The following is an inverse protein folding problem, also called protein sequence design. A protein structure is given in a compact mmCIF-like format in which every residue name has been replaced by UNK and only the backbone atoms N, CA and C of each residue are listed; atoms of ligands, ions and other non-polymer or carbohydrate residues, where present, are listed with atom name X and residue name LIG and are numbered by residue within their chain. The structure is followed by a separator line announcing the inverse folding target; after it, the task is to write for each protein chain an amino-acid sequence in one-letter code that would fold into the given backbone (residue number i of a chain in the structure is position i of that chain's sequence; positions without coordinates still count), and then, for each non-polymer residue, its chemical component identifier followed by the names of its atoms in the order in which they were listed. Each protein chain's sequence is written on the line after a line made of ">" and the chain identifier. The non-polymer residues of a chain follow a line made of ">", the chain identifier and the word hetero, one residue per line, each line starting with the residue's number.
data_IF_221443287771
#
_entry.id   IF_221443287771
#
_cell.length_a   1.000
_cell.length_b   1.000
_cell.length_c   1.000
_cell.angle_alpha   90.00
_cell.angle_beta   90.00
_cell.angle_gamma   90.00
#
_symmetry.space_group_name_H-M   'P 1'
#
loop_
_entity.id
_entity.type
_entity.pdbx_description
1 polymer ?
#
# COMPACT_ATOMS: atom_id res chain seq x y z
N UNK A 1 -7.81 20.83 -6.04
CA UNK A 1 -7.41 22.10 -5.78
C UNK A 1 -6.42 22.71 -6.55
N UNK A 2 -6.09 23.25 -7.77
CA UNK A 2 -5.49 23.57 -9.13
C UNK A 2 -4.37 23.50 -8.64
N UNK A 3 -3.57 22.97 -8.78
CA UNK A 3 -1.77 22.36 -9.10
C UNK A 3 -1.24 23.68 -9.11
N UNK A 4 -0.15 24.78 -8.46
CA UNK A 4 0.78 25.72 -8.58
C UNK A 4 1.52 25.87 -9.96
N UNK A 5 1.68 27.21 -10.33
CA UNK A 5 2.40 27.18 -11.52
C UNK A 5 3.87 26.28 -11.25
N UNK A 6 4.58 25.95 -10.21
CA UNK A 6 5.87 24.94 -10.01
C UNK A 6 5.42 23.76 -10.23
N UNK A 7 4.36 23.00 -9.84
CA UNK A 7 4.70 21.70 -10.56
C UNK A 7 3.49 21.82 -11.84
N UNK A 8 3.52 22.69 -12.40
CA UNK A 8 2.89 22.79 -13.46
C UNK A 8 3.74 23.01 -15.16
N UNK A 9 5.16 23.43 -14.53
CA UNK A 9 6.36 23.40 -15.00
C UNK A 9 6.74 22.09 -15.16
N UNK A 10 6.88 21.30 -13.95
CA UNK A 10 7.69 20.19 -13.82
C UNK A 10 6.81 18.40 -14.03
N UNK A 11 5.56 18.97 -14.65
CA UNK A 11 4.31 18.23 -14.84
C UNK A 11 5.06 17.98 -16.45
N UNK A 12 5.11 18.55 -17.30
CA UNK A 12 5.91 17.65 -18.68
C UNK A 12 7.18 17.08 -18.79
N UNK A 13 8.10 17.45 -18.11
CA UNK A 13 8.93 16.72 -17.58
C UNK A 13 9.26 15.01 -16.44
N UNK A 14 8.39 15.25 -15.58
CA UNK A 14 8.05 13.96 -15.05
C UNK A 14 7.35 13.16 -15.38
N UNK A 15 6.58 13.68 -16.06
CA UNK A 15 5.23 12.38 -16.75
C UNK A 15 6.41 12.11 -18.05
N UNK A 16 6.94 13.20 -19.04
CA UNK A 16 7.96 12.72 -20.23
C UNK A 16 8.64 11.26 -19.79
N UNK A 17 9.28 11.16 -18.68
CA UNK A 17 10.34 10.50 -18.46
C UNK A 17 9.86 8.92 -17.25
N UNK A 18 8.87 9.12 -17.26
CA UNK A 18 7.97 7.83 -16.47
C UNK A 18 7.82 7.10 -16.83
N UNK A 19 7.89 6.91 -18.45
CA UNK A 19 7.88 5.33 -19.14
C UNK A 19 8.88 4.89 -19.18
N UNK A 20 10.46 5.29 -19.19
CA UNK A 20 11.71 4.87 -19.19
C UNK A 20 12.19 4.10 -17.85
N UNK A 21 11.14 4.82 -16.50
CA UNK A 21 11.17 4.55 -15.11
C UNK A 21 10.78 3.12 -15.18
N UNK A 22 9.37 3.04 -15.48
CA UNK A 22 8.29 1.45 -15.54
C UNK A 22 9.18 0.29 -16.14
N UNK A 23 10.02 0.76 -17.08
CA UNK A 23 10.69 -0.22 -17.73
C UNK A 23 11.65 -1.00 -17.01
N UNK A 24 12.43 -0.34 -16.11
CA UNK A 24 13.38 -0.96 -14.89
C UNK A 24 12.44 -1.74 -14.02
N UNK A 25 11.46 -1.28 -13.48
CA UNK A 25 10.48 -2.10 -12.54
C UNK A 25 10.16 -3.31 -13.21
N UNK A 26 9.94 -2.83 -14.64
CA UNK A 26 9.18 -4.52 -15.47
C UNK A 26 9.71 -5.26 -15.35
N UNK A 27 10.96 -4.98 -15.88
CA UNK A 27 12.31 -6.11 -15.88
C UNK A 27 12.73 -6.61 -15.17
N UNK A 28 12.49 -6.04 -13.83
CA UNK A 28 12.79 -6.78 -12.21
C UNK A 28 11.92 -7.63 -11.56
N UNK A 29 10.50 -7.39 -12.19
CA UNK A 29 9.95 -8.07 -11.33
C UNK A 29 9.64 -9.43 -12.14
N UNK A 30 9.38 -10.20 -11.25
CA UNK A 30 9.26 -11.85 -11.53
C UNK A 30 10.98 -12.41 -12.24
N UNK A 31 12.36 -11.74 -11.70
CA UNK A 31 13.64 -11.82 -10.93
C UNK A 31 13.45 -12.26 -9.82
N UNK A 32 14.47 -13.07 -9.23
CA UNK A 32 14.80 -13.56 -8.10
C UNK A 32 15.21 -12.10 -7.28
N UNK A 33 14.97 -12.06 -6.07
CA UNK A 33 15.12 -11.01 -5.28
C UNK A 33 16.50 -11.37 -4.60
N UNK A 34 17.45 -9.99 -4.77
CA UNK A 34 19.12 -10.33 -4.55
C UNK A 34 19.14 -9.10 -3.81
N UNK A 35 18.97 -8.36 -3.20
CA UNK A 35 19.58 -6.87 -2.68
C UNK A 35 18.72 -7.02 -1.36
N UNK A 36 18.97 -8.18 -0.01
CA UNK A 36 18.34 -7.65 1.30
C UNK A 36 19.00 -6.48 1.88
N UNK A 37 20.19 -6.29 2.04
CA UNK A 37 20.72 -5.22 2.28
C UNK A 37 20.31 -3.85 1.90
N UNK A 38 19.00 -3.78 1.01
CA UNK A 38 18.75 -2.77 0.73
C UNK A 38 17.04 -2.28 1.80
N UNK A 39 16.83 -2.92 2.62
CA UNK A 39 15.59 -3.43 3.69
C UNK A 39 15.67 -2.30 4.91
N UNK A 40 16.31 -0.77 5.09
CA UNK A 40 16.90 -0.37 5.99
C UNK A 40 15.58 0.81 6.39
N UNK A 41 15.67 1.11 7.41
CA UNK A 41 14.28 1.66 7.99
C UNK A 41 15.08 3.34 7.84
N UNK A 42 16.16 3.50 7.33
CA UNK A 42 17.06 4.83 7.15
C UNK A 42 16.43 5.69 7.89
N UNK A 43 15.96 5.72 9.46
CA UNK A 43 16.05 7.15 10.52
C UNK A 43 16.96 8.19 10.31
N UNK A 44 16.25 9.10 10.73
CA UNK A 44 16.49 10.41 10.77
C UNK A 44 17.58 10.71 9.22
N UNK A 45 17.60 10.04 8.41
CA UNK A 45 18.35 10.02 7.02
C UNK A 45 18.27 11.57 6.03
N UNK A 46 19.37 12.44 5.34
CA UNK A 46 19.15 12.85 5.27
C UNK A 46 19.04 12.90 3.65
N UNK A 47 19.23 11.82 3.45
CA UNK A 47 19.52 11.16 1.83
C UNK A 47 17.85 10.01 1.60
N UNK A 48 17.31 9.45 2.48
CA UNK A 48 16.31 9.19 2.34
C UNK A 48 15.18 10.05 3.28
N UNK A 49 14.21 10.26 2.77
CA UNK A 49 13.44 11.20 3.39
C UNK A 49 12.14 10.53 4.09
N UNK A 50 11.55 9.47 3.64
CA UNK A 50 11.12 8.07 3.86
C UNK A 50 11.29 6.77 3.60
N UNK A 51 10.79 5.81 4.35
CA UNK A 51 11.14 4.18 4.24
C UNK A 51 9.08 3.73 4.64
N UNK A 52 9.03 2.83 3.99
CA UNK A 52 7.64 2.09 3.88
C UNK A 52 7.83 0.86 4.54
N UNK A 53 7.19 0.27 5.13
CA UNK A 53 7.31 -1.40 5.62
C UNK A 53 5.56 -1.68 5.89
N UNK A 54 5.41 -2.81 4.88
CA UNK A 54 3.95 -3.19 5.17
C UNK A 54 4.07 -5.11 5.21
N UNK A 55 3.27 -5.46 5.30
CA UNK A 55 2.75 -7.01 5.27
C UNK A 55 0.77 -6.70 5.17
N UNK A 56 0.69 -7.70 3.77
CA UNK A 56 -0.62 -7.23 3.21
C UNK A 56 -1.18 -9.26 2.86
N UNK A 57 -2.06 -9.45 3.89
CA UNK A 57 -2.29 -11.11 3.89
C UNK A 57 -4.04 -10.97 3.18
N UNK A 58 -4.92 -11.41 2.19
CA UNK A 58 -5.97 -11.32 2.13
C UNK A 58 -6.65 -12.66 2.66
N UNK A 59 -7.26 -12.63 2.82
CA UNK A 59 -8.48 -13.86 2.64
C UNK A 59 -8.30 -14.82 4.00
N UNK A 60 -8.22 -14.23 4.79
CA UNK A 60 -8.14 -14.87 5.98
C UNK A 60 -9.58 -15.39 6.85
N UNK A 61 -9.31 -16.05 7.56
CA UNK A 61 -10.87 -16.67 8.38
C UNK A 61 -12.00 -15.58 8.64
N UNK A 62 -12.84 -15.68 9.04
CA UNK A 62 -13.53 -14.82 9.51
C UNK A 62 -13.28 -15.16 11.23
N UNK A 63 -13.11 -13.94 11.75
CA UNK A 63 -13.60 -12.35 11.64
C UNK A 63 -12.50 -11.26 10.99
N UNK A 64 -11.51 -12.17 10.81
CA UNK A 64 -10.30 -11.28 9.98
C UNK A 64 -10.55 -10.68 8.99
N UNK A 65 -10.64 -11.32 7.48
CA UNK A 65 -10.94 -11.68 5.96
C UNK A 65 -9.59 -11.13 5.54
N UNK A 66 -8.59 -10.10 6.18
CA UNK A 66 -7.89 -9.68 6.20
C UNK A 66 -6.86 -9.60 7.13
N UNK A 67 -5.40 -9.19 6.92
CA UNK A 67 -4.49 -8.42 7.80
C UNK A 67 -3.71 -7.52 7.43
N UNK A 68 -3.36 -6.61 7.32
CA UNK A 68 -2.46 -5.69 6.80
C UNK A 68 -1.84 -4.97 8.31
N UNK A 69 -0.14 -4.82 7.97
CA UNK A 69 0.14 -3.58 8.83
C UNK A 69 0.93 -2.65 7.93
N UNK A 70 0.93 -1.08 7.86
CA UNK A 70 1.32 -0.40 7.08
C UNK A 70 1.95 0.63 8.04
N UNK A 71 3.40 0.57 7.51
CA UNK A 71 4.33 1.55 8.35
C UNK A 71 4.45 2.09 7.64
N UNK A 72 4.92 3.95 7.65
CA UNK A 72 5.48 4.74 7.01
C UNK A 72 6.22 5.75 7.69
N UNK A 73 7.97 5.72 7.89
CA UNK A 73 9.06 6.54 8.73
C UNK A 73 9.17 7.27 8.07
N UNK A 74 9.05 8.51 8.24
CA UNK A 74 9.40 10.38 7.52
C UNK A 74 7.98 10.34 6.77
N UNK A 75 7.75 11.90 7.03
CA UNK A 75 6.40 11.76 5.48
C UNK A 75 6.88 11.65 4.21
N UNK A 76 6.05 11.40 3.67
CA UNK A 76 6.23 11.63 2.07
C UNK A 76 6.30 12.79 1.09
N UNK A 77 5.59 13.90 2.04
CA UNK A 77 5.65 14.93 0.99
C UNK A 77 4.20 15.09 -0.18
N UNK A 78 3.51 14.01 -0.37
CA UNK A 78 2.65 14.55 -1.18
C UNK A 78 1.01 14.24 -0.20
N UNK A 79 0.36 15.03 -0.96
CA UNK A 79 -0.77 15.28 -0.76
C UNK A 79 -1.93 14.22 -0.13
N UNK A 80 -1.62 13.48 -0.79
CA UNK A 80 -2.47 12.19 -0.25
C UNK A 80 -2.24 11.28 1.13
N UNK A 81 -0.81 11.43 1.19
CA UNK A 81 0.31 10.37 1.69
C UNK A 81 0.21 11.09 3.43
N UNK A 82 0.61 12.31 3.30
CA UNK A 82 0.87 13.23 4.67
C UNK A 82 -0.09 13.22 5.16
N UNK A 83 0.06 12.91 6.47
CA UNK A 83 -1.13 13.39 7.78
C UNK A 83 -0.30 14.57 8.56
N UNK A 84 -0.50 15.79 8.20
CA UNK A 84 0.75 16.57 8.94
C UNK A 84 0.37 17.17 10.61
N UNK A 85 -0.96 16.54 11.01
CA UNK A 85 -1.62 16.33 11.95
C UNK A 85 -1.35 15.01 13.09
N UNK A 86 -0.29 14.46 12.40
CA UNK A 86 0.31 13.43 12.94
C UNK A 86 1.94 13.55 13.37
N UNK A 87 2.73 14.56 13.29
CA UNK A 87 3.86 15.17 13.48
C UNK A 87 4.10 14.96 14.47
N UNK A 88 5.02 13.93 15.38
CA UNK A 88 5.15 14.00 16.68
C UNK A 88 6.33 15.20 17.08
N UNK A 89 7.40 15.02 16.46
CA UNK A 89 8.61 16.00 16.47
C UNK A 89 8.54 16.42 15.33
N UNK A 90 9.14 15.77 14.21
CA UNK A 90 9.30 16.75 13.05
C UNK A 90 8.78 16.08 11.54
N UNK A 91 8.60 16.33 10.50
CA UNK A 91 8.17 15.89 9.23
C UNK A 91 9.05 14.56 9.43
N UNK A 92 10.76 14.39 9.57
CA UNK A 92 11.30 13.62 9.25
C UNK A 92 11.46 12.43 10.39
N UNK A 93 11.42 12.83 11.67
CA UNK A 93 11.60 11.91 13.10
C UNK A 93 9.95 10.98 13.19
N UNK A 94 8.89 11.57 12.35
CA UNK A 94 7.51 11.17 12.73
C UNK A 94 7.64 9.63 11.58
N UNK A 95 7.40 8.21 12.49
CA UNK A 95 6.62 7.75 11.81
C UNK A 95 5.68 7.01 11.98
N UNK A 96 4.03 6.83 11.26
CA UNK A 96 2.51 6.49 11.09
C UNK A 96 2.55 5.23 11.58
N UNK A 97 1.92 4.53 12.25
CA UNK A 97 2.00 2.90 11.98
C UNK A 97 0.77 2.24 12.20
N UNK A 98 -0.18 1.77 10.94
CA UNK A 98 -1.29 1.03 11.00
C UNK A 98 -1.24 -0.18 10.81
N UNK A 99 -2.26 -1.05 11.81
CA UNK A 99 -2.90 -2.73 11.63
C UNK A 99 -3.72 -3.03 11.91
N UNK A 100 -4.17 -3.37 11.10
CA UNK A 100 -5.80 -4.11 11.31
C UNK A 100 -6.70 -5.57 10.54
N UNK A 101 -7.28 -6.19 10.56
CA UNK A 101 -8.14 -6.81 10.51
C UNK A 101 -9.79 -6.15 10.18
N UNK A 102 -10.48 -7.23 9.65
CA UNK A 102 -11.98 -6.54 9.46
C UNK A 102 -12.90 -6.72 10.85
N UNK A 103 -12.51 -7.95 11.60
CA UNK A 103 -12.87 -7.97 12.89
C UNK A 103 -12.60 -7.05 13.72
N UNK A 104 -14.53 -6.74 14.40
CA UNK A 104 -14.47 -5.57 15.64
C UNK A 104 -13.46 -5.51 16.21
N UNK A 105 -13.28 -4.21 16.30
CA UNK A 105 -12.00 -3.74 17.61
C UNK A 105 -10.57 -4.00 16.88
N UNK A 106 -10.41 -4.84 16.09
CA UNK A 106 -8.91 -5.21 15.30
C UNK A 106 -8.13 -3.83 14.52
N UNK A 107 -8.48 -3.21 14.94
CA UNK A 107 -8.33 -1.63 14.59
C UNK A 107 -6.65 -1.12 15.18
N UNK A 108 -5.99 -0.32 14.92
CA UNK A 108 -5.04 0.57 15.17
C UNK A 108 -4.41 1.44 14.42
N UNK A 109 -3.92 2.96 14.53
CA UNK A 109 -3.16 3.96 14.35
C UNK A 109 -2.58 4.67 15.00
N UNK A 110 -1.69 4.75 14.86
CA UNK A 110 -0.95 6.11 15.83
C UNK A 110 0.11 6.02 14.89
N UNK A 111 0.77 7.73 15.95
CA UNK A 111 2.00 8.03 15.18
C UNK A 111 3.35 8.30 16.49
N UNK A 112 4.77 7.74 16.09
CA UNK A 112 5.28 7.87 17.19
C UNK A 112 6.98 8.69 16.57
N UNK A 113 7.44 9.12 17.74
CA UNK A 113 8.94 9.58 17.04
C UNK A 113 9.87 8.81 16.90
N UNK A 114 10.29 8.40 15.93
CA UNK A 114 11.30 7.28 15.60
C UNK A 114 12.53 7.00 16.50
N UNK A 115 12.95 8.54 16.50
CA UNK A 115 14.09 8.61 17.81
C UNK A 115 13.63 8.30 19.02
N UNK A 116 12.90 8.60 19.73
CA UNK A 116 12.36 8.80 20.83
C UNK A 116 11.62 7.91 21.72
N UNK A 117 10.95 6.98 20.68
CA UNK A 117 9.97 5.78 20.96
C UNK A 117 9.74 4.70 20.10
N UNK A 118 10.76 4.41 19.37
CA UNK A 118 11.03 3.06 18.31
C UNK A 118 12.29 2.93 19.39
N UNK A 119 12.57 1.34 18.39
CA UNK A 119 13.58 1.12 18.01
C UNK A 119 14.05 0.40 17.14
N UNK A 120 14.75 1.29 16.19
CA UNK A 120 14.84 0.53 14.54
C UNK A 120 16.42 0.28 14.25
N UNK A 121 16.86 -1.22 14.25
CA UNK A 121 18.11 -1.12 14.10
C UNK A 121 18.62 -0.49 12.59
N UNK A 122 19.77 -0.08 12.41
CA UNK A 122 20.42 0.49 10.97
C UNK A 122 20.57 -0.78 9.87
N UNK A 123 20.24 -2.01 10.38
CA UNK A 123 20.21 -2.66 9.03
C UNK A 123 19.06 -3.66 8.76
N UNK A 124 18.32 -3.14 9.70
CA UNK A 124 16.82 -3.20 9.41
C UNK A 124 16.39 -4.60 9.96
N UNK A 125 17.19 -5.40 10.67
CA UNK A 125 17.20 -6.70 11.67
C UNK A 125 16.19 -6.69 12.45
N UNK A 126 15.66 -5.34 13.38
CA UNK A 126 15.02 -4.96 13.98
C UNK A 126 13.98 -3.83 13.73
N UNK A 127 12.47 -3.61 13.87
CA UNK A 127 11.96 -2.63 13.50
C UNK A 127 10.97 -2.47 14.93
N UNK A 128 10.90 -2.09 15.95
CA UNK A 128 10.15 -2.01 17.01
C UNK A 128 9.54 -0.35 16.93
N UNK A 129 7.70 -0.48 16.71
CA UNK A 129 7.33 0.88 16.63
C UNK A 129 6.60 0.58 17.79
N UNK A 130 7.36 1.39 18.98
CA UNK A 130 6.56 1.83 20.41
C UNK A 130 5.88 0.59 21.17
N UNK A 131 6.62 -0.72 20.89
CA UNK A 131 6.41 -2.27 21.70
C UNK A 131 4.86 -2.92 20.68
N UNK A 132 3.52 -1.64 19.92
CA UNK A 132 2.76 -2.16 19.19
C UNK A 132 2.60 -2.90 18.46
N UNK A 133 3.77 -2.61 17.40
CA UNK A 133 4.31 -3.48 16.31
C UNK A 133 5.70 -3.97 15.79
N UNK A 134 5.99 -4.71 15.95
CA UNK A 134 7.17 -5.49 16.12
C UNK A 134 7.59 -6.05 14.93
N UNK A 135 8.59 -5.55 13.91
CA UNK A 135 8.91 -6.46 12.74
C UNK A 135 10.37 -6.77 12.78
N UNK A 136 10.57 -8.17 13.43
CA UNK A 136 12.11 -8.64 13.21
C UNK A 136 12.39 -9.67 12.22
N UNK A 137 13.84 -9.74 12.44
CA UNK A 137 14.72 -10.78 11.34
C UNK A 137 14.74 -10.09 10.03
N UNK A 138 15.46 -10.55 9.11
CA UNK A 138 15.71 -10.05 7.55
C UNK A 138 15.91 -11.36 6.56
N UNK A 139 15.83 -10.74 5.46
CA UNK A 139 15.39 -11.59 4.10
C UNK A 139 16.67 -13.16 4.37
N UNK A 140 15.53 -14.42 3.99
CA UNK A 140 14.26 -14.36 3.53
C UNK A 140 13.46 -14.83 4.68
N UNK A 141 13.92 -14.54 5.82
CA UNK A 141 12.59 -15.18 6.85
C UNK A 141 12.35 -13.69 7.99
N UNK A 142 11.39 -13.10 8.05
CA UNK A 142 11.01 -12.46 9.27
C UNK A 142 9.62 -12.55 10.20
N UNK A 143 9.26 -11.77 11.13
CA UNK A 143 8.34 -12.33 11.82
C UNK A 143 7.45 -10.83 12.28
N UNK A 144 6.23 -10.60 12.56
CA UNK A 144 5.47 -9.94 12.85
C UNK A 144 5.13 -9.86 14.10
N UNK A 145 4.94 -8.93 15.13
CA UNK A 145 4.20 -9.22 16.16
C UNK A 145 3.57 -7.79 16.28
N UNK A 146 2.26 -8.09 17.03
CA UNK A 146 0.95 -6.78 17.21
C UNK A 146 1.03 -7.27 18.56
N UNK A 147 1.11 -6.05 19.94
CA UNK A 147 0.43 -6.16 20.70
C UNK A 147 -0.19 -5.11 21.35
N UNK A 148 -1.81 -5.20 20.93
CA UNK A 148 -2.60 -4.29 21.32
C UNK A 148 -3.84 -4.56 22.19
N UNK A 149 -4.21 -4.05 23.28
CA UNK A 149 -5.38 -4.69 24.02
C UNK A 149 -6.55 -5.23 23.33
N UNK A 150 -6.70 -6.22 23.34
CA UNK A 150 -8.08 -7.06 22.57
C UNK A 150 -7.64 -7.14 21.23
N UNK A 151 -6.52 -6.90 20.00
CA UNK A 151 -5.95 -7.51 19.03
C UNK A 151 -4.61 -7.81 19.08
N UNK A 152 -4.08 -9.02 19.04
CA UNK A 152 -2.60 -9.33 18.78
C UNK A 152 -2.33 -10.32 17.78
N UNK A 153 -1.20 -10.57 17.27
CA UNK A 153 -0.65 -11.33 16.06
C UNK A 153 0.40 -11.34 16.64
N UNK A 154 1.01 -12.64 15.31
CA UNK A 154 2.37 -13.23 15.39
C UNK A 154 2.46 -14.31 14.19
N UNK A 155 3.27 -13.38 13.40
CA UNK A 155 3.20 -13.98 11.96
C UNK A 155 4.62 -14.18 11.83
N UNK A 156 5.17 -15.48 10.87
CA UNK A 156 6.28 -15.82 10.78
C UNK A 156 5.55 -15.78 9.48
N UNK A 157 6.95 -15.12 8.34
CA UNK A 157 6.99 -14.81 7.09
C UNK A 157 8.16 -15.53 6.25
N UNK A 158 8.21 -16.71 5.07
CA UNK A 158 9.40 -16.54 4.52
C UNK A 158 9.11 -16.39 3.16
N UNK A 159 9.86 -15.51 2.85
CA UNK A 159 10.10 -14.39 1.27
C UNK A 159 10.67 -15.84 -0.09
N UNK A 160 10.19 -16.27 -0.15
CA UNK A 160 10.57 -16.99 -1.78
C UNK A 160 11.14 -16.56 -3.07
N UNK A 161 11.47 -15.48 -2.85
CA UNK A 161 12.67 -14.58 -3.50
C UNK A 161 11.75 -13.76 -4.75
N UNK A 162 10.72 -14.22 -4.92
CA UNK A 162 10.00 -13.69 -6.11
C UNK A 162 9.43 -11.89 -5.57
N UNK A 163 9.93 -11.46 -6.34
CA UNK A 163 9.55 -10.07 -6.53
C UNK A 163 8.67 -9.45 -7.31
N UNK A 164 8.18 -8.38 -7.08
CA UNK A 164 7.53 -7.04 -8.23
C UNK A 164 7.63 -5.89 -7.48
N UNK A 165 8.48 -5.36 -8.59
CA UNK A 165 8.83 -3.74 -8.43
C UNK A 165 7.67 -3.08 -8.69
N UNK A 166 7.18 -1.89 -8.20
CA UNK A 166 6.04 -0.58 -8.16
C UNK A 166 7.12 0.39 -8.88
N UNK A 167 8.69 0.36 -8.31
CA UNK A 167 9.07 1.43 -8.59
C UNK A 167 10.80 1.08 -8.79
N UNK A 168 11.34 1.32 -9.45
CA UNK A 168 12.72 0.81 -9.22
C UNK A 168 13.77 1.67 -10.03
N UNK A 169 14.12 3.04 -9.39
CA UNK A 169 14.86 4.29 -10.20
C UNK A 169 15.85 4.80 -8.78
N UNK A 170 16.58 5.33 -9.28
CA UNK A 170 18.19 6.02 -8.04
C UNK A 170 17.52 6.79 -6.88
N UNK A 171 15.73 7.31 -6.93
CA UNK A 171 15.66 8.54 -5.75
C UNK A 171 14.49 7.32 -5.42
N UNK A 172 13.82 6.46 -5.14
CA UNK A 172 12.63 5.98 -5.34
C UNK A 172 13.01 4.35 -5.92
N UNK A 173 12.56 3.22 -4.93
CA UNK A 173 12.04 1.49 -4.73
C UNK A 173 11.28 1.66 -3.99
N UNK A 174 10.37 0.67 -4.96
CA UNK A 174 9.26 0.37 -3.62
C UNK A 174 8.75 -1.08 -4.51
N UNK A 175 8.98 -2.24 -3.31
CA UNK A 175 8.61 -3.76 -4.31
C UNK A 175 7.82 -4.26 -3.35
N UNK A 176 7.23 -5.22 -3.42
CA UNK A 176 6.51 -6.49 -3.06
C UNK A 176 7.45 -7.96 -2.77
N UNK A 177 7.88 -8.90 -1.98
CA UNK A 177 8.11 -9.87 -1.76
C UNK A 177 6.84 -10.22 -1.51
N UNK A 178 6.85 -11.71 -1.89
CA UNK A 178 6.07 -12.82 -2.60
C UNK A 178 6.43 -13.49 -0.82
N UNK A 179 5.50 -13.59 -0.16
CA UNK A 179 5.91 -14.11 1.56
C UNK A 179 5.11 -15.84 1.50
N UNK A 180 5.50 -16.69 2.13
CA UNK A 180 4.60 -18.10 2.88
C UNK A 180 4.84 -17.13 4.05
N UNK A 181 3.56 -17.68 4.74
CA UNK A 181 2.90 -17.03 6.58
C UNK A 181 2.81 -18.10 6.75
N UNK A 182 3.23 -18.51 7.70
CA UNK A 182 2.13 -19.18 9.49
C UNK A 182 2.10 -18.30 10.52
N UNK A 183 1.28 -18.91 11.46
CA UNK A 183 1.01 -18.19 13.20
C UNK A 183 0.01 -18.28 13.55
N UNK A 184 -0.59 -16.72 14.07
CA UNK A 184 -1.90 -16.69 14.38
C UNK A 184 -2.53 -15.38 14.56
N UNK A 185 -3.64 -14.79 14.83
CA UNK A 185 -4.08 -13.75 15.03
C UNK A 185 -4.91 -14.06 16.00
N UNK A 186 -4.98 -12.91 17.21
CA UNK A 186 -6.07 -13.34 18.60
C UNK A 186 -7.02 -12.09 18.16
N UNK A 187 -8.44 -11.89 18.78
CA UNK A 187 -9.01 -10.65 18.73
C UNK A 187 -10.27 -11.18 19.86
N UNK A 188 -10.57 -10.35 21.10
CA UNK A 188 -11.32 -10.64 21.85
C UNK A 188 -10.75 -11.72 22.78
N UNK A 189 -9.82 -12.43 22.95
CA UNK A 189 -9.39 -13.47 23.47
C UNK A 189 -9.54 -14.90 22.83
N UNK A 190 -10.11 -14.63 21.92
CA UNK A 190 -10.21 -16.05 20.48
C UNK A 190 -8.69 -16.15 19.90
N UNK A 191 -8.16 -16.79 19.58
CA UNK A 191 -7.03 -17.02 18.84
C UNK A 191 -7.70 -17.95 17.22
N UNK A 192 -6.98 -17.17 16.45
CA UNK A 192 -7.20 -18.29 14.73
C UNK A 192 -5.66 -18.24 14.52
N UNK A 193 -5.61 -19.56 14.00
CA UNK A 193 -4.71 -19.77 13.62
C UNK A 193 -4.65 -20.10 12.02
N UNK A 194 -3.43 -18.89 11.35
CA UNK A 194 -3.49 -18.54 9.74
C UNK A 194 -1.98 -18.95 9.15
N UNK A 195 -2.26 -19.52 7.99
CA UNK A 195 -1.24 -19.76 7.21
C UNK A 195 -1.90 -19.77 5.65
N UNK A 196 -0.66 -19.53 5.21
CA UNK A 196 -1.00 -19.05 3.47
C UNK A 196 0.20 -18.56 2.32
N UNK A 197 -0.06 -17.47 1.99
CA UNK A 197 0.93 -16.43 0.94
C UNK A 197 0.39 -15.19 1.07
N UNK A 198 1.19 -14.53 1.19
CA UNK A 198 0.86 -12.77 1.66
C UNK A 198 1.95 -12.18 0.72
N UNK A 199 2.12 -10.59 1.02
CA UNK A 199 2.99 -9.66 0.64
C UNK A 199 3.48 -9.39 2.04
N UNK A 200 5.05 -9.18 1.60
CA UNK A 200 5.91 -7.54 2.74
C UNK A 200 6.79 -6.97 1.91
N UNK A 201 6.39 -5.46 2.15
CA UNK A 201 6.31 -4.55 1.43
C UNK A 201 7.96 -3.63 1.49
N UNK A 202 8.23 -3.18 1.21
CA UNK A 202 9.15 -1.63 1.07
C UNK A 202 9.49 -1.24 0.21
N UNK A 203 9.56 0.43 0.91
CA UNK A 203 10.05 0.94 -0.06
C UNK A 203 10.90 2.37 0.66
N UNK A 204 11.66 3.17 -0.38
CA UNK A 204 12.57 4.19 0.35
C UNK A 204 13.00 5.27 -1.07
N UNK A 205 12.42 6.41 -0.30
CA UNK A 205 12.53 7.33 -1.35
C UNK A 205 13.32 8.89 -0.65
N UNK A 206 14.03 9.35 -1.85
CA UNK A 206 14.90 10.46 -1.25
C UNK A 206 13.99 11.35 -1.64
N UNK A 207 12.71 12.03 -0.51
CA UNK A 207 11.47 12.13 -0.04
C UNK A 207 12.28 14.06 0.38
N UNK A 208 10.98 15.21 -0.26
CA UNK A 208 11.52 16.55 -0.12
C UNK A 208 11.86 16.90 1.54
N UNK A 209 10.84 15.77 2.52
CA UNK A 209 11.72 16.34 4.17
C UNK A 209 13.14 15.06 4.14
N UNK A 210 13.73 14.63 3.08
CA UNK A 210 15.04 14.23 3.22
C UNK A 210 15.98 15.73 2.94
N UNK A 211 15.44 16.52 2.75
CA UNK A 211 16.47 18.06 2.11
C UNK A 211 15.53 19.38 2.90
N UNK A 212 14.79 19.50 3.33
CA UNK A 212 13.81 20.23 4.05
C UNK A 212 12.48 19.67 5.55
N UNK A 213 13.24 19.84 6.68
CA UNK A 213 12.49 18.98 7.95
C UNK A 213 11.44 20.06 8.25
N UNK A 214 10.69 20.34 7.80
CA UNK A 214 9.70 20.78 8.61
C UNK A 214 8.23 20.27 7.77
N UNK A 215 7.17 20.53 8.32
CA UNK A 215 5.88 20.31 7.45
C UNK A 215 5.71 21.47 5.99
N UNK A 216 5.39 20.68 4.95
CA UNK A 216 4.97 21.52 3.92
C UNK A 216 3.01 22.09 3.25
N UNK A 217 3.05 23.40 3.11
CA UNK A 217 2.01 23.78 2.92
C UNK A 217 1.27 22.77 1.71
N UNK A 218 0.30 22.89 1.67
CA UNK A 218 -0.57 21.53 0.43
C UNK A 218 0.32 21.92 -0.77
N UNK A 219 0.34 23.44 -1.12
CA UNK A 219 0.66 23.79 -2.89
C UNK A 219 2.33 22.95 -3.04
N UNK A 220 3.06 22.92 -2.12
CA UNK A 220 4.16 22.58 -1.97
C UNK A 220 4.76 21.05 -2.03
N UNK A 221 3.83 20.44 -1.73
CA UNK A 221 3.86 18.94 -1.69
C UNK A 221 3.44 18.23 -3.12
N UNK A 222 3.61 16.83 -3.28
CA UNK A 222 3.16 16.51 -4.36
C UNK A 222 1.99 16.67 -4.35
N UNK A 223 1.10 16.41 -5.60
CA UNK A 223 -0.31 16.61 -5.62
C UNK A 223 -1.07 14.92 -5.90
N UNK A 224 -0.56 14.09 -5.39
CA UNK A 224 -1.12 12.88 -5.05
C UNK A 224 -2.54 12.72 -4.41
N UNK A 225 -3.38 12.64 -5.93
CA UNK A 225 -4.91 12.60 -5.24
C UNK A 225 -5.81 11.89 -5.63
N UNK A 226 -5.00 10.76 -5.91
CA UNK A 226 -5.42 9.12 -5.78
C UNK A 226 -4.41 8.37 -5.58
N UNK A 227 -4.60 7.23 -4.81
CA UNK A 227 -4.46 5.60 -4.50
C UNK A 227 -4.81 4.57 -4.24
N UNK A 228 -4.83 3.55 -5.16
CA UNK A 228 -5.68 2.49 -4.79
C UNK A 228 -4.43 1.40 -5.35
N UNK A 229 -4.43 0.40 -3.88
CA UNK A 229 -3.13 -0.85 -3.85
C UNK A 229 -4.49 -1.69 -3.26
N UNK A 230 -4.71 -2.86 -3.91
CA UNK A 230 -4.48 -4.42 -3.46
C UNK A 230 -4.54 -5.37 -3.86
N UNK A 231 -4.49 -6.51 -3.15
CA UNK A 231 -3.87 -7.80 -2.67
C UNK A 231 -5.01 -8.90 -2.80
N UNK A 232 -5.41 -9.64 -3.72
CA UNK A 232 -5.96 -10.63 -3.55
C UNK A 232 -5.67 -11.71 -3.77
N UNK A 233 -6.11 -12.51 -2.57
CA UNK A 233 -5.82 -14.26 -2.44
C UNK A 233 -6.82 -14.89 -3.82
N UNK A 234 -5.89 -15.14 -4.66
CA UNK A 234 -6.78 -16.55 -6.17
C UNK A 234 -6.82 -17.61 -5.47
N UNK A 235 -6.02 -18.65 -4.77
CA UNK A 235 -6.20 -19.72 -3.99
C UNK A 235 -4.90 -19.42 -3.11
N UNK A 236 -4.28 -20.99 -1.85
CA UNK A 236 -3.63 -20.68 -0.98
C UNK A 236 -2.47 -20.55 -1.65
N UNK A 237 -1.53 -20.48 -2.97
CA UNK A 237 -0.32 -20.43 -3.48
C UNK A 237 -0.12 -19.01 -4.51
N UNK A 238 -1.28 -18.20 -5.08
CA UNK A 238 -1.21 -17.37 -6.34
C UNK A 238 -2.24 -15.95 -5.61
N UNK A 239 -1.46 -15.15 -5.71
CA UNK A 239 -1.74 -13.32 -5.48
C UNK A 239 -2.05 -12.58 -6.71
N UNK A 240 -3.02 -11.41 -7.00
CA UNK A 240 -2.92 -10.63 -7.34
C UNK A 240 -2.44 -9.21 -7.05
N UNK A 241 -1.81 -8.63 -7.12
CA UNK A 241 -1.51 -7.18 -6.75
C UNK A 241 -2.06 -6.23 -7.96
N UNK A 242 -2.66 -5.04 -7.59
CA UNK A 242 -3.32 -4.35 -8.51
C UNK A 242 -2.85 -2.91 -7.60
N UNK A 243 -2.13 -1.97 -8.79
CA UNK A 243 -1.97 -0.63 -7.87
C UNK A 243 -2.40 0.82 -9.25
N UNK A 244 -3.14 1.64 -8.41
CA UNK A 244 -3.93 2.44 -9.52
C UNK A 244 -3.75 4.59 -8.96
N UNK A 245 -2.68 5.11 -9.30
CA UNK A 245 -2.09 6.34 -8.57
C UNK A 245 -2.41 6.87 -9.43
N UNK A 246 -2.58 8.53 -8.80
CA UNK A 246 -3.17 9.94 -10.19
C UNK A 246 -2.26 10.51 -9.55
N UNK A 247 -2.06 11.71 -9.92
CA UNK A 247 -1.32 12.70 -9.37
C UNK A 247 -1.47 13.99 -10.43
N UNK A 248 -2.32 15.19 -9.82
CA UNK A 248 -3.07 16.19 -10.22
C UNK A 248 -4.31 15.84 -11.05
N UNK A 249 -4.89 14.69 -10.95
CA UNK A 249 -6.49 13.80 -11.69
C UNK A 249 -5.72 13.21 -12.46
N UNK A 250 -4.71 12.81 -13.08
CA UNK A 250 -3.92 12.04 -13.92
C UNK A 250 -3.75 10.86 -14.09
N UNK A 251 -3.65 9.73 -14.41
CA UNK A 251 -3.54 8.37 -14.19
C UNK A 251 -1.59 8.79 -14.26
N UNK A 252 -0.60 8.26 -13.05
CA UNK A 252 0.57 8.12 -13.04
C UNK A 252 0.88 7.17 -13.16
N UNK A 253 0.45 5.59 -12.75
CA UNK A 253 0.98 4.41 -12.36
C UNK A 253 -0.52 3.35 -12.89
N UNK A 254 -0.66 2.58 -13.29
CA UNK A 254 -1.79 1.49 -13.41
C UNK A 254 -0.86 0.55 -13.73
N UNK A 255 -1.05 -0.71 -12.94
CA UNK A 255 -0.75 -2.03 -13.01
C UNK A 255 -1.11 -3.42 -12.41
N UNK A 256 -1.21 -4.39 -13.30
CA UNK A 256 -1.53 -5.64 -12.30
C UNK A 256 -0.56 -6.59 -12.42
N UNK A 257 0.17 -7.47 -11.71
CA UNK A 257 0.93 -8.50 -11.53
C UNK A 257 -0.11 -9.73 -11.13
N UNK A 258 0.32 -11.14 -11.43
CA UNK A 258 -0.32 -12.10 -10.93
C UNK A 258 0.63 -12.82 -10.66
N UNK A 259 1.05 -13.46 -9.16
CA UNK A 259 2.22 -14.37 -8.82
C UNK A 259 1.65 -15.21 -8.24
N UNK A 260 2.06 -16.37 -8.62
CA UNK A 260 2.28 -17.90 -7.93
C UNK A 260 3.18 -18.62 -7.33
N UNK A 261 3.55 -19.24 -6.55
CA UNK A 261 4.53 -19.97 -5.93
C UNK A 261 5.46 -20.74 -6.50
N UNK A 262 6.59 -20.25 -6.99
CA UNK A 262 7.48 -20.85 -7.63
C UNK A 262 6.75 -20.87 -9.47
N UNK A 263 6.10 -19.98 -9.84
CA UNK A 263 5.81 -19.70 -11.14
C UNK A 263 6.75 -18.07 -11.65
N UNK A 264 6.63 -18.42 -13.03
CA UNK A 264 6.99 -16.80 -13.81
C UNK A 264 5.22 -15.83 -12.73
N UNK A 265 6.15 -14.06 -12.56
CA UNK A 265 5.03 -13.86 -12.83
C UNK A 265 4.86 -13.40 -13.77
N UNK A 266 3.32 -13.08 -13.84
CA UNK A 266 2.49 -12.06 -15.35
C UNK A 266 2.45 -10.72 -14.70
N UNK A 267 2.83 -9.90 -15.81
CA UNK A 267 2.74 -8.37 -15.86
C UNK A 267 2.33 -8.02 -16.71
N UNK A 268 1.13 -7.08 -16.54
CA UNK A 268 0.41 -5.98 -17.56
C UNK A 268 0.52 -4.67 -16.95
N UNK A 269 0.85 -3.94 -17.52
CA UNK A 269 0.63 -2.10 -17.14
C UNK A 269 0.04 -1.75 -18.07
N UNK A 270 -0.78 -2.19 -19.38
CA UNK A 270 -1.22 -2.40 -20.69
C UNK A 270 -3.15 -2.14 -19.83
N UNK A 271 -3.33 -1.53 -20.35
CA UNK A 271 -5.22 -1.59 -20.56
C UNK A 271 -5.80 -1.99 -19.10
N UNK A 272 -4.81 -1.62 -18.02
CA UNK A 272 -4.93 -2.01 -16.80
C UNK A 272 -5.73 -0.92 -16.41
N UNK A 273 -6.97 -0.95 -15.84
CA UNK A 273 -8.17 0.20 -15.23
C UNK A 273 -8.82 -0.23 -13.94
N UNK A 274 -8.86 0.74 -13.09
CA UNK A 274 -9.57 0.49 -11.91
C UNK A 274 -10.72 1.36 -11.93
N UNK A 275 -12.38 1.17 -11.97
CA UNK A 275 -13.38 1.73 -11.93
C UNK A 275 -14.18 1.26 -11.04
N UNK A 276 -14.03 2.34 -10.05
CA UNK A 276 -15.35 2.36 -9.12
C UNK A 276 -16.77 2.50 -9.19
N UNK A 277 -17.74 1.79 -9.21
CA UNK A 277 -19.03 1.98 -10.23
C UNK A 277 -20.12 1.94 -8.81
N UNK A 278 -19.82 1.95 -7.35
CA UNK A 278 -20.66 2.96 -6.55
C UNK A 278 -20.02 3.19 -5.99
N UNK A 279 -20.31 4.48 -4.71
CA UNK A 279 -19.48 5.02 -3.85
C UNK A 279 -20.92 4.30 -2.93
N UNK A 280 -20.19 4.51 -0.84
CA UNK A 280 -20.74 4.76 0.02
C UNK A 280 -21.82 5.80 -0.12
N UNK A 281 -23.29 6.13 0.41
CA UNK A 281 -24.22 6.86 0.64
C UNK A 281 -23.61 7.84 1.38
N UNK A 282 -22.96 7.48 2.85
CA UNK A 282 -22.25 8.35 3.77
C UNK A 282 -20.97 9.13 3.49
N UNK A 283 -20.34 9.92 3.34
CA UNK A 283 -18.79 10.51 3.32
C UNK A 283 -18.09 9.85 4.63
N UNK A 284 -17.29 9.30 4.60
CA UNK A 284 -16.64 8.69 5.89
C UNK A 284 -15.64 9.99 6.66
N UNK A 285 -15.74 9.78 7.61
CA UNK A 285 -14.48 11.19 8.55
C UNK A 285 -13.35 10.31 9.31
N UNK A 286 -12.38 11.11 8.95
CA UNK A 286 -11.40 10.88 9.29
C UNK A 286 -10.95 11.46 10.76
N UNK A 287 -10.08 10.21 11.79
CA UNK A 287 -10.33 11.13 13.10
C UNK A 287 -9.65 12.40 13.06
N UNK A 288 -9.24 13.38 11.63
CA UNK A 288 -8.51 15.03 11.57
C UNK A 288 -9.81 15.41 11.19
N UNK A 289 -11.02 14.62 11.08
CA UNK A 289 -11.84 15.68 10.37
C UNK A 289 -12.37 15.83 9.13
N UNK A 290 -11.25 14.99 7.76
CA UNK A 290 -11.27 14.89 6.54
C UNK A 290 -12.28 14.51 6.25
N UNK A 291 -12.78 14.52 4.91
CA UNK A 291 -13.67 13.82 4.27
C UNK A 291 -13.38 12.90 3.34
N UNK A 292 -13.58 11.29 2.79
CA UNK A 292 -13.72 10.86 2.08
C UNK A 292 -14.45 9.71 1.88
N UNK A 293 -14.91 9.99 0.34
CA UNK A 293 -15.99 8.37 -0.30
C UNK A 293 -15.22 7.70 -0.41
N UNK A 294 -15.80 6.20 0.02
CA UNK A 294 -15.15 5.27 -0.07
C UNK A 294 -15.96 4.55 -0.93
N UNK A 295 -15.93 3.20 -1.73
CA UNK A 295 -15.86 2.42 -2.48
C UNK A 295 -16.79 1.26 -2.08
N UNK A 296 -18.10 1.16 -2.90
CA UNK A 296 -18.76 -0.71 -2.48
C UNK A 296 -18.46 -1.19 -3.09
N UNK A 297 -18.59 -0.81 -4.18
CA UNK A 297 -18.15 -1.57 -5.33
C UNK A 297 -17.24 -0.92 -6.38
N UNK A 298 -16.52 -1.72 -7.30
CA UNK A 298 -15.79 -1.22 -8.38
C UNK A 298 -15.19 -2.73 -9.48
N UNK A 299 -14.15 -2.68 -10.18
CA UNK A 299 -14.27 -3.06 -11.44
C UNK A 299 -12.38 -2.92 -10.95
N UNK A 300 -11.64 -3.80 -12.20
CA UNK A 300 -10.56 -4.09 -12.11
C UNK A 300 -10.80 -4.49 -13.56
N UNK A 301 -10.23 -4.10 -14.13
CA UNK A 301 -9.32 -4.96 -15.69
C UNK A 301 -8.20 -4.75 -16.21
N UNK A 302 -7.62 -5.91 -16.92
CA UNK A 302 -6.36 -5.67 -17.64
C UNK A 302 -6.43 -6.64 -18.86
N UNK A 303 -7.11 -5.89 -20.31
CA UNK A 303 -7.14 -6.22 -21.71
C UNK A 303 -8.02 -7.30 -21.11
N UNK A 304 -8.11 -8.50 -22.01
CA UNK A 304 -9.06 -9.51 -22.07
C UNK A 304 -8.09 -10.58 -21.31
N UNK A 305 -7.22 -10.18 -20.41
CA UNK A 305 -6.23 -11.46 -19.65
C UNK A 305 -7.24 -11.05 -18.24
N UNK A 306 -7.59 -10.22 -17.51
CA UNK A 306 -7.87 -9.67 -16.38
C UNK A 306 -9.30 -8.84 -16.16
N UNK A 307 -10.19 -9.45 -15.67
CA UNK A 307 -11.49 -8.90 -14.57
C UNK A 307 -11.62 -9.48 -13.47
N UNK A 308 -11.86 -8.32 -12.44
CA UNK A 308 -12.56 -8.68 -11.29
C UNK A 308 -13.35 -7.57 -10.51
N UNK A 309 -14.35 -7.91 -10.35
CA UNK A 309 -15.63 -7.39 -9.39
C UNK A 309 -15.62 -7.58 -8.30
N UNK A 310 -15.38 -6.23 -7.18
CA UNK A 310 -15.25 -5.84 -5.71
C UNK A 310 -16.30 -5.56 -5.35
N UNK A 311 -16.77 -6.51 -4.19
CA UNK A 311 -18.38 -5.44 -3.10
C UNK A 311 -17.07 -5.18 -1.84
N UNK A 312 -16.73 -4.36 -1.28
CA UNK A 312 -16.68 -4.20 -0.18
C UNK A 312 -17.41 -4.61 1.06
N UNK A 313 -16.91 -5.10 2.12
CA UNK A 313 -17.71 -6.05 2.87
C UNK A 313 -17.05 -5.94 4.71
N UNK A 314 -16.44 -5.46 4.55
CA UNK A 314 -15.40 -4.85 5.93
C UNK A 314 -16.03 -3.18 6.56
N UNK A 315 -15.64 -3.21 7.66
CA UNK A 315 -15.54 -1.72 8.27
C UNK A 315 -14.38 -1.00 7.84
N UNK A 316 -14.24 0.34 7.34
CA UNK A 316 -13.48 1.02 6.97
C UNK A 316 -12.43 1.47 7.99
N UNK A 317 -11.18 1.20 7.58
CA UNK A 317 -10.07 1.18 9.15
C UNK A 317 -8.98 2.43 8.27
N UNK A 318 -8.84 3.43 9.11
CA UNK A 318 -8.20 4.55 8.69
C UNK A 318 -6.57 4.19 9.03
N UNK A 319 -5.95 4.46 7.92
CA UNK A 319 -4.27 4.60 8.21
C UNK A 319 -3.26 4.33 7.02
N UNK A 320 -3.77 4.42 5.56
CA UNK A 320 -2.88 4.75 4.82
C UNK A 320 -3.37 5.73 4.64
N UNK A 321 -1.69 6.70 4.76
CA UNK A 321 -1.91 8.05 4.75
C UNK A 321 -3.05 8.73 5.00
N UNK A 322 -3.55 9.62 4.79
CA UNK A 322 -4.98 10.08 4.45
C UNK A 322 -6.29 9.15 4.19
N UNK A 323 -6.16 7.96 3.91
CA UNK A 323 -7.12 7.29 3.55
C UNK A 323 -7.45 6.03 4.11
N UNK A 324 -7.75 4.81 3.63
CA UNK A 324 -8.50 4.07 4.40
C UNK A 324 -7.91 2.52 3.65
N UNK A 325 -8.13 1.22 4.74
CA UNK A 325 -7.91 0.32 4.58
C UNK A 325 -9.59 -0.23 4.44
N UNK A 326 -9.42 -1.62 3.01
CA UNK A 326 -11.07 -2.16 3.30
C UNK A 326 -10.72 -3.40 2.73
N UNK A 327 -11.78 -4.62 3.45
CA UNK A 327 -11.68 -5.93 2.77
C UNK A 327 -13.09 -6.12 1.91
N UNK A 328 -12.45 -6.41 1.12
CA UNK A 328 -13.93 -7.43 -0.03
C UNK A 328 -13.78 -8.53 -0.50
N UNK A 329 -15.28 -9.13 -0.80
CA UNK A 329 -15.57 -9.95 -1.51
C UNK A 329 -15.11 -9.78 -3.15
N UNK A 330 -14.45 -10.70 -3.80
CA UNK A 330 -14.63 -10.34 -5.57
C UNK A 330 -14.91 -11.74 -6.13
N UNK A 331 -15.29 -11.59 -7.26
CA UNK A 331 -15.11 -12.98 -8.49
C UNK A 331 -14.29 -11.87 -9.66
N UNK A 332 -14.04 -12.87 -10.73
CA UNK A 332 -13.32 -12.42 -11.77
C UNK A 332 -12.82 -13.74 -12.67
N UNK A 333 -12.10 -13.63 -13.65
CA UNK A 333 -11.15 -14.40 -14.44
C UNK A 333 -10.14 -13.77 -14.71
N UNK A 334 -9.15 -14.67 -14.95
CA UNK A 334 -7.26 -14.92 -15.33
C UNK A 334 -7.36 -15.78 -16.35
N UNK A 335 -7.36 -14.82 -17.33
CA UNK A 335 -6.64 -15.88 -18.55
C UNK A 335 -7.18 -17.38 -18.57
N UNK A 336 -8.77 -17.03 -18.55
CA UNK A 336 -9.63 -17.53 -18.97
C UNK A 336 -10.30 -18.74 -17.80
N UNK A 337 -9.87 -18.69 -16.76
CA UNK A 337 -9.78 -19.34 -15.44
C UNK A 337 -10.45 -18.56 -14.31
N UNK A 338 -12.07 -18.66 -14.31
CA UNK A 338 -12.78 -17.89 -13.26
C UNK A 338 -12.28 -18.33 -11.79
N UNK A 339 -12.51 -17.13 -10.81
CA UNK A 339 -12.03 -17.22 -9.30
C UNK A 339 -13.36 -16.51 -8.49
N UNK A 340 -13.31 -17.01 -7.04
CA UNK A 340 -13.90 -16.14 -6.17
C UNK A 340 -13.94 -16.26 -4.73
N UNK A 341 -13.43 -15.14 -3.99
CA UNK A 341 -12.49 -14.97 -3.24
C UNK A 341 -12.30 -13.32 -2.23
N UNK A 342 -11.69 -13.24 -1.67
CA UNK A 342 -11.12 -11.90 -1.13
C UNK A 342 -10.28 -11.05 -1.22
N UNK A 343 -10.30 -10.30 -1.69
CA UNK A 343 -9.06 -8.87 -1.18
C UNK A 343 -9.21 -8.35 -0.14
N UNK A 344 -7.49 -7.47 0.04
CA UNK A 344 -7.02 -6.28 0.62
C UNK A 344 -7.28 -4.99 0.04
N UNK A 345 -7.76 -3.98 0.16
CA UNK A 345 -7.35 -2.78 0.06
C UNK A 345 -6.85 -1.75 0.32
N UNK A 346 -6.17 -0.62 -0.13
CA UNK A 346 -5.76 0.71 0.39
C UNK A 346 -6.56 1.92 -0.72
N UNK A 347 -7.36 2.65 0.20
CA UNK A 347 -7.72 3.23 -0.72
C UNK A 347 -8.02 4.68 -0.27
N UNK A 348 -7.48 5.78 -1.10
CA UNK A 348 -7.18 7.38 -0.82
C UNK A 348 -8.06 8.03 -2.32
N UNK A 349 -8.71 8.96 -2.05
CA UNK A 349 -9.30 9.66 -3.35
C UNK A 349 -9.55 11.19 -2.62
N UNK A 350 -8.33 11.99 -2.81
CA UNK A 350 -8.66 13.67 -2.58
C UNK A 350 -8.48 14.12 -4.17
N UNK A 351 -9.10 13.70 -5.30
CA UNK A 351 -9.32 13.92 -6.04
C UNK A 351 -10.97 14.45 -6.59
N UNK A 352 -11.99 13.95 -5.51
CA UNK A 352 -13.37 13.65 -5.16
C UNK A 352 -13.83 13.68 -6.90
N UNK A 353 -12.98 13.07 -8.07
CA UNK A 353 -13.70 12.62 -9.15
C UNK A 353 -15.01 11.71 -9.13
N UNK A 354 -16.15 11.98 -9.21
CA UNK A 354 -17.39 10.87 -9.37
C UNK A 354 -16.56 9.85 -9.95
N UNK A 355 -15.89 8.63 -9.97
CA UNK A 355 -14.91 7.27 -10.60
C UNK A 355 -16.28 6.85 -11.52
N UNK A 356 -17.24 6.64 -10.08
CA UNK A 356 -18.56 5.85 -10.96
C UNK A 356 -19.18 6.90 -11.62
N UNK A 357 -18.97 8.04 -12.20
CA UNK A 357 -19.70 8.59 -13.32
C UNK A 357 -19.21 8.17 -14.77
N UNK A 358 -20.30 7.57 -15.72
CA UNK A 358 -20.37 7.11 -17.21
C UNK A 358 -19.12 7.58 -18.32
N UNK A 359 -18.77 9.05 -17.71
CA UNK A 359 -18.16 9.86 -18.52
C UNK A 359 -16.69 10.09 -17.85
N UNK A 360 -16.87 9.73 -16.72
CA UNK A 360 -15.06 9.76 -16.03
C UNK A 360 -13.91 9.15 -17.05
N UNK A 361 -13.76 8.34 -17.62
CA UNK A 361 -13.73 6.89 -18.12
C UNK A 361 -12.98 7.79 -19.49
N UNK A 362 -13.88 8.56 -19.96
CA UNK A 362 -13.78 9.07 -21.47
C UNK A 362 -12.66 9.87 -21.37
N UNK A 363 -13.00 10.86 -20.20
CA UNK A 363 -12.15 11.63 -20.15
C UNK A 363 -10.70 11.87 -19.67
N UNK A 364 -10.32 10.37 -19.21
CA UNK A 364 -8.66 9.83 -19.19
C UNK A 364 -7.76 9.88 -20.22
N UNK A 365 -6.92 10.54 -20.15
CA UNK A 365 -5.97 9.65 -21.52
C UNK A 365 -5.34 8.05 -20.89
N UNK A 366 -5.55 7.36 -22.62
CA UNK A 366 -5.40 6.34 -22.51
C UNK A 366 -3.81 5.94 -22.31
N UNK A 367 -3.48 4.87 -21.49
CA UNK A 367 -2.06 4.81 -20.99
C UNK A 367 -1.17 4.40 -22.20
N UNK A 368 -0.21 4.63 -22.90
CA UNK A 368 0.64 4.06 -23.67
C UNK A 368 1.20 3.38 -23.37
#
# INVERSE_FOLDING_TARGET
>A
MRPNLFWRTLEPAAFRVLPRFSGSAIRATGQPFTRPGMLKPHVGGHRYGWTHYGVMIPDLPEPHRYFSTMVIAGLPGATALDNDHAVTTTPRDTVTVSVSTAAPGAAFYRAYSMTEQCRLEPDGSLLDFGGDVIIEGGYPNFRVTVHRDGFTADLRLRANGQVAWFARIPAYDHLSLFVEYEGWIANGGERTEVSGVGTFEYAACVGLHGLVDRPFGAAAKVPLDFFSYQVIGIDDRTHLLLADVHVSGKPLVTMAYHRSAGQQTWVSHRGVRFEVTEYAADTTVDPYGNRMRLPVRFTWTAGDDLIVHGTVDSPPRFGVGRGYILGYRCHGNFQGREFDSRGYMEYIDNEQANRAAPDYLTGLPTPH
#
